data_IF_466505076361
#
_entry.id   IF_466505076361
#
_cell.length_a   1.000
_cell.length_b   1.000
_cell.length_c   1.000
_cell.angle_alpha   90.00
_cell.angle_beta   90.00
_cell.angle_gamma   90.00
#
_symmetry.space_group_name_H-M   'P 1'
#
loop_
_entity.id
_entity.type
_entity.pdbx_description
1 polymer ?
#
# COMPACT_ATOMS: atom_id res chain seq x y z
N UNK A 1 -14.67 46.61 45.87
CA UNK A 1 -14.72 44.98 45.46
C UNK A 1 -14.18 44.87 44.06
N UNK A 2 -13.41 44.27 43.88
CA UNK A 2 -13.11 44.14 42.21
C UNK A 2 -12.91 42.76 41.62
N UNK A 3 -14.24 42.65 40.59
CA UNK A 3 -14.90 41.52 40.06
C UNK A 3 -13.66 40.98 38.78
N UNK A 4 -12.82 39.33 39.41
CA UNK A 4 -11.74 39.28 38.67
C UNK A 4 -12.93 38.09 37.67
N UNK A 5 -12.70 38.55 36.38
CA UNK A 5 -13.68 38.34 34.94
C UNK A 5 -12.16 36.94 34.47
N UNK A 6 -11.89 35.24 34.87
CA UNK A 6 -11.24 34.25 34.66
C UNK A 6 -12.48 34.04 32.97
N UNK A 7 -11.37 34.41 32.00
CA UNK A 7 -11.31 34.03 30.88
C UNK A 7 -11.05 32.46 30.77
N UNK A 8 -11.74 31.63 30.67
CA UNK A 8 -11.10 30.36 30.25
C UNK A 8 -10.76 30.05 28.67
N UNK A 9 -10.10 30.27 28.41
CA UNK A 9 -9.30 29.87 27.21
C UNK A 9 -9.42 28.81 26.70
N UNK A 10 -10.88 27.81 26.20
CA UNK A 10 -11.04 26.84 25.29
C UNK A 10 -9.96 26.35 23.78
N UNK A 11 -8.96 25.92 24.27
CA UNK A 11 -7.93 25.34 23.43
C UNK A 11 -8.61 24.50 22.66
N UNK A 12 -9.56 24.56 21.52
CA UNK A 12 -9.61 23.92 20.79
C UNK A 12 -8.49 23.22 20.03
N UNK A 13 -7.98 21.80 20.43
CA UNK A 13 -7.05 20.93 19.96
C UNK A 13 -7.63 20.45 18.36
N UNK A 14 -7.48 21.15 17.34
CA UNK A 14 -7.46 20.11 16.08
C UNK A 14 -6.84 18.81 16.01
N UNK A 15 -7.21 17.98 16.71
CA UNK A 15 -6.61 16.72 15.80
C UNK A 15 -6.62 16.78 14.09
N UNK A 16 -5.40 17.23 13.61
CA UNK A 16 -5.30 16.60 12.53
C UNK A 16 -5.08 15.21 11.91
N UNK A 17 -6.31 14.50 11.67
CA UNK A 17 -6.01 12.93 11.56
C UNK A 17 -4.89 12.89 10.86
N UNK A 18 -4.14 12.54 11.11
CA UNK A 18 -2.69 12.14 10.32
C UNK A 18 -3.21 10.63 9.43
N UNK A 19 -3.91 10.97 8.21
CA UNK A 19 -4.16 9.20 7.23
C UNK A 19 -2.75 9.17 7.29
N UNK A 20 -2.30 7.86 7.73
CA UNK A 20 -1.29 7.00 7.81
C UNK A 20 -1.89 6.02 6.88
N UNK A 21 -0.72 5.94 5.39
CA UNK A 21 -1.27 5.35 4.72
C UNK A 21 0.00 4.27 4.96
N UNK A 22 -0.33 3.31 3.98
CA UNK A 22 0.93 1.68 4.22
C UNK A 22 2.40 2.54 4.34
N UNK A 23 2.91 2.67 5.37
CA UNK A 23 3.87 3.51 6.16
C UNK A 23 4.61 3.75 4.60
N UNK A 24 5.12 4.74 4.50
CA UNK A 24 6.35 5.45 3.40
C UNK A 24 7.38 4.24 3.55
N UNK A 25 7.56 3.36 4.45
CA UNK A 25 8.86 2.76 4.51
C UNK A 25 8.34 1.40 3.87
N UNK A 26 7.30 0.90 4.06
CA UNK A 26 6.75 -0.22 3.52
C UNK A 26 6.66 -0.23 1.68
N UNK A 27 6.38 1.17 1.10
CA UNK A 27 6.23 1.11 -0.24
C UNK A 27 7.61 1.40 -0.89
N UNK A 28 8.65 2.10 0.17
CA UNK A 28 10.23 2.12 -0.41
C UNK A 28 10.67 0.89 -0.32
N UNK A 29 10.37 -0.49 0.69
CA UNK A 29 10.72 -1.67 0.51
C UNK A 29 10.04 -2.29 -0.97
N UNK A 30 9.24 -1.92 -1.01
CA UNK A 30 8.65 -2.98 -2.26
C UNK A 30 9.30 -2.28 -3.70
N UNK A 31 9.72 -1.02 -3.54
CA UNK A 31 9.93 0.23 -5.12
C UNK A 31 11.86 -0.41 -4.86
N UNK A 32 12.38 -0.66 -3.50
CA UNK A 32 13.91 -1.29 -3.73
C UNK A 32 13.70 -2.47 -3.92
N UNK A 33 13.15 -3.77 -3.44
CA UNK A 33 13.08 -4.87 -3.64
C UNK A 33 12.76 -4.86 -5.36
N UNK A 34 11.44 -4.64 -5.81
CA UNK A 34 11.43 -4.35 -7.27
C UNK A 34 12.86 -4.16 -8.24
N UNK A 35 13.41 -2.74 -7.63
CA UNK A 35 14.55 -2.36 -8.05
C UNK A 35 15.28 -3.55 -8.61
N UNK A 36 15.37 -4.32 -7.39
CA UNK A 36 17.12 -5.14 -7.63
C UNK A 36 16.34 -6.20 -8.61
N UNK A 37 15.77 -7.03 -8.67
CA UNK A 37 14.93 -7.73 -9.71
C UNK A 37 14.36 -7.26 -10.83
N UNK A 38 15.04 -5.97 -11.45
CA UNK A 38 14.91 -5.51 -12.91
C UNK A 38 15.96 -6.01 -13.83
N UNK A 39 15.43 -6.40 -14.87
CA UNK A 39 15.77 -6.79 -16.21
C UNK A 39 16.64 -5.53 -16.45
N UNK A 40 18.25 -5.70 -17.13
CA UNK A 40 19.20 -4.55 -17.35
C UNK A 40 18.51 -3.51 -18.35
N UNK A 41 17.63 -4.47 -19.66
CA UNK A 41 16.85 -3.32 -20.45
C UNK A 41 15.67 -2.60 -19.61
N UNK A 42 14.65 -2.68 -18.97
CA UNK A 42 13.98 -2.60 -17.96
C UNK A 42 14.55 -1.04 -17.18
N UNK A 43 15.97 -2.01 -16.73
CA UNK A 43 16.44 -0.57 -15.65
C UNK A 43 16.59 0.25 -16.66
N UNK A 44 17.50 0.18 -17.89
CA UNK A 44 17.61 1.57 -18.40
C UNK A 44 16.54 2.25 -19.01
N UNK A 45 15.09 1.64 -19.34
CA UNK A 45 14.18 2.31 -19.62
C UNK A 45 13.79 2.74 -18.76
N UNK A 46 13.59 2.38 -17.34
CA UNK A 46 13.14 3.18 -16.09
C UNK A 46 14.01 4.38 -15.99
N UNK A 47 15.44 4.29 -15.79
CA UNK A 47 16.13 5.34 -15.69
C UNK A 47 16.12 6.78 -16.89
N UNK A 48 15.76 6.41 -18.28
CA UNK A 48 15.69 7.19 -18.74
C UNK A 48 14.45 7.96 -18.71
N UNK A 49 13.20 7.15 -18.23
CA UNK A 49 11.65 7.42 -18.04
C UNK A 49 11.39 8.81 -16.62
N UNK A 50 12.07 8.25 -15.58
CA UNK A 50 12.35 8.87 -14.32
C UNK A 50 13.22 9.79 -14.46
N UNK A 51 14.28 9.98 -15.08
CA UNK A 51 15.40 10.53 -14.88
C UNK A 51 15.90 10.61 -14.08
N UNK A 52 16.93 9.21 -13.69
CA UNK A 52 17.70 8.81 -12.61
C UNK A 52 17.04 8.69 -11.38
N UNK A 53 15.69 8.71 -11.34
CA UNK A 53 14.49 8.62 -9.76
C UNK A 53 14.91 7.23 -9.89
N UNK A 54 15.50 6.76 -8.38
CA UNK A 54 14.73 5.15 -7.76
C UNK A 54 13.54 4.96 -7.49
N UNK A 55 12.50 3.44 -7.97
CA UNK A 55 11.67 3.14 -7.63
C UNK A 55 11.32 3.32 -6.25
N UNK A 56 12.36 3.39 -5.49
CA UNK A 56 12.00 3.47 -3.69
C UNK A 56 11.29 5.19 -3.52
N UNK A 57 12.07 5.67 -4.20
CA UNK A 57 12.03 7.29 -4.19
C UNK A 57 10.69 7.60 -4.68
N UNK A 58 10.16 7.35 -5.55
CA UNK A 58 8.94 7.52 -6.39
C UNK A 58 7.86 6.66 -5.61
N UNK A 59 7.90 5.75 -4.55
CA UNK A 59 7.19 4.94 -4.33
C UNK A 59 6.04 5.27 -3.71
N UNK A 60 6.20 7.05 -2.82
CA UNK A 60 5.37 7.50 -2.31
C UNK A 60 4.44 8.63 -2.99
N UNK A 61 4.03 8.36 -4.59
CA UNK A 61 3.83 9.53 -5.02
C UNK A 61 2.44 9.46 -4.81
N UNK A 62 1.82 8.53 -5.13
CA UNK A 62 0.02 8.88 -5.18
C UNK A 62 -0.30 9.15 -4.38
N UNK A 63 0.34 8.75 -3.10
CA UNK A 63 -0.40 9.49 -1.30
C UNK A 63 0.32 10.67 -1.31
N UNK A 64 1.07 11.14 -2.10
CA UNK A 64 1.83 12.93 -1.69
C UNK A 64 0.89 13.66 -2.35
N UNK A 65 0.48 13.76 -4.05
CA UNK A 65 -0.65 14.13 -4.83
C UNK A 65 -2.01 13.99 -4.13
N UNK A 66 -2.78 13.32 -2.90
CA UNK A 66 -3.58 13.28 -2.65
C UNK A 66 -3.85 14.68 -1.61
N UNK A 67 -2.63 15.64 -1.24
CA UNK A 67 -2.62 16.90 -1.25
C UNK A 67 -3.55 17.59 -2.15
N UNK A 68 -3.38 17.25 -3.27
CA UNK A 68 -3.87 18.94 -4.10
C UNK A 68 -5.32 18.41 -4.86
N UNK A 69 -6.06 18.53 -4.85
CA UNK A 69 -7.33 18.27 -5.28
C UNK A 69 -7.93 18.38 -6.52
N UNK A 70 -6.67 18.14 -7.57
CA UNK A 70 -7.07 18.11 -9.27
C UNK A 70 -7.20 16.56 -8.92
N UNK A 71 -6.24 15.91 -8.14
CA UNK A 71 -6.18 14.43 -8.21
C UNK A 71 -6.80 13.75 -6.94
N UNK A 72 -7.88 13.94 -6.85
CA UNK A 72 -8.99 13.64 -5.98
C UNK A 72 -9.68 12.67 -6.54
N UNK A 73 -9.59 12.38 -7.67
CA UNK A 73 -10.38 11.21 -8.44
C UNK A 73 -9.58 9.73 -8.40
N UNK A 74 -8.38 10.24 -8.08
CA UNK A 74 -7.12 8.71 -8.41
C UNK A 74 -7.73 8.14 -6.68
N UNK A 75 -7.98 8.66 -5.50
CA UNK A 75 -8.62 8.44 -3.97
C UNK A 75 -8.81 7.26 -4.20
N UNK A 76 -10.13 6.42 -5.25
CA UNK A 76 -10.39 5.44 -4.92
C UNK A 76 -9.48 4.34 -5.15
N UNK A 77 -8.50 4.76 -6.53
CA UNK A 77 -7.65 3.15 -6.97
C UNK A 77 -6.68 2.90 -5.90
N UNK A 78 -6.25 3.32 -4.69
CA UNK A 78 -5.68 2.95 -3.33
C UNK A 78 -6.13 1.67 -2.88
N UNK A 79 -7.31 1.29 -3.47
CA UNK A 79 -7.94 -0.08 -2.40
C UNK A 79 -9.02 -0.32 -3.10
N UNK A 80 -9.58 -1.59 -2.73
CA UNK A 80 -10.91 -2.23 -3.37
C UNK A 80 -11.46 -2.78 -2.54
N UNK A 81 -12.66 -2.59 -1.33
CA UNK A 81 -13.18 -3.08 -0.58
C UNK A 81 -14.59 -3.93 -1.18
N UNK A 82 -14.33 -4.93 -0.40
CA UNK A 82 -15.00 -6.48 -1.22
C UNK A 82 -16.17 -6.65 -0.32
N UNK A 83 -17.24 -7.02 -0.12
CA UNK A 83 -18.39 -7.73 0.69
C UNK A 83 -17.70 -8.71 0.76
N UNK A 84 -18.02 -9.26 2.56
CA UNK A 84 -17.62 -10.37 3.06
C UNK A 84 -17.39 -11.92 2.22
N UNK A 85 -18.72 -11.97 1.63
CA UNK A 85 -19.47 -13.51 1.17
C UNK A 85 -18.95 -13.55 -0.59
N UNK A 86 -18.08 -12.09 -1.02
CA UNK A 86 -18.03 -11.80 -2.05
C UNK A 86 -16.58 -11.91 -2.67
N UNK A 87 -16.04 -12.37 -4.06
CA UNK A 87 -14.97 -12.28 -5.29
C UNK A 87 -15.31 -10.65 -5.37
N UNK A 88 -13.87 -10.35 -6.35
CA UNK A 88 -13.86 -9.06 -7.28
C UNK A 88 -14.83 -9.76 -8.45
N UNK A 89 -14.89 -10.37 -9.00
CA UNK A 89 -15.59 -11.10 -9.80
C UNK A 89 -16.95 -10.83 -10.06
N UNK A 90 -17.39 -10.92 -8.37
CA UNK A 90 -18.79 -10.18 -8.04
C UNK A 90 -19.36 -8.95 -7.77
N UNK A 91 -18.29 -7.89 -7.93
CA UNK A 91 -18.79 -6.34 -7.96
C UNK A 91 -18.58 -6.20 -8.85
N UNK A 92 -19.46 -4.50 -9.08
CA UNK A 92 -18.96 -3.70 -10.16
C UNK A 92 -17.78 -2.23 -9.34
N UNK A 93 -17.09 -1.69 -10.35
CA UNK A 93 -16.34 -1.01 -9.67
C UNK A 93 -16.69 0.08 -9.75
N UNK A 94 -16.43 1.09 -8.45
CA UNK A 94 -17.42 2.73 -8.32
C UNK A 94 -16.94 3.11 -9.89
N UNK A 95 -18.04 4.33 -10.16
CA UNK A 95 -17.58 5.03 -11.32
C UNK A 95 -16.42 5.74 -11.47
N UNK A 96 -15.67 5.69 -10.32
CA UNK A 96 -14.30 6.64 -10.09
C UNK A 96 -12.86 5.35 -10.42
N UNK A 97 -13.41 3.73 -10.16
CA UNK A 97 -12.84 2.84 -10.28
C UNK A 97 -12.38 2.66 -9.02
N UNK A 98 -11.52 1.73 -8.89
CA UNK A 98 -10.73 0.72 -7.70
C UNK A 98 -9.26 0.50 -7.77
N UNK A 99 -8.74 0.08 -7.15
CA UNK A 99 -7.36 -0.53 -7.16
C UNK A 99 -6.97 -1.37 -8.72
N UNK A 100 -7.90 -2.21 -8.51
CA UNK A 100 -7.68 -3.15 -10.00
C UNK A 100 -8.02 -2.14 -11.19
N UNK A 101 -8.58 -1.53 -11.37
CA UNK A 101 -9.10 -0.72 -12.30
C UNK A 101 -7.70 0.26 -12.40
N UNK A 102 -7.42 0.83 -11.49
CA UNK A 102 -6.23 1.70 -11.34
C UNK A 102 -5.00 1.33 -12.11
N UNK A 103 -4.43 -0.02 -11.29
CA UNK A 103 -3.65 -0.66 -11.66
C UNK A 103 -3.62 -1.29 -13.40
N UNK A 104 -4.32 -1.54 -14.09
CA UNK A 104 -5.00 -1.76 -15.51
C UNK A 104 -4.62 -0.57 -16.09
N UNK A 105 -4.99 0.62 -15.55
CA UNK A 105 -5.05 1.72 -16.64
C UNK A 105 -3.72 2.65 -16.34
N UNK A 106 -2.83 2.48 -15.38
CA UNK A 106 -1.62 2.63 -15.03
C UNK A 106 -0.99 2.03 -16.10
N UNK A 107 -1.25 0.32 -15.98
CA UNK A 107 -0.66 -0.47 -17.09
C UNK A 107 -0.37 0.21 -18.64
N UNK A 108 -1.75 0.28 -18.77
CA UNK A 108 -2.24 0.77 -20.05
C UNK A 108 -1.92 2.08 -20.60
N UNK A 109 -1.49 3.06 -19.66
CA UNK A 109 -1.18 4.41 -20.21
C UNK A 109 0.56 4.14 -20.40
N UNK A 110 1.66 3.55 -19.40
CA UNK A 110 3.05 3.17 -19.28
C UNK A 110 3.16 2.16 -20.57
N UNK A 111 2.38 1.34 -21.37
CA UNK A 111 3.06 0.26 -21.89
C UNK A 111 2.40 1.36 -23.76
N UNK A 112 1.90 2.02 -23.68
CA UNK A 112 1.56 2.94 -25.09
C UNK A 112 2.83 4.32 -25.12
N UNK A 113 3.87 3.78 -25.95
CA UNK A 113 4.90 4.68 -26.25
C UNK A 113 4.45 5.82 -27.01
N UNK A 114 3.11 5.63 -27.29
CA UNK A 114 2.78 7.26 -28.15
C UNK A 114 2.28 8.28 -27.02
N UNK A 115 1.99 7.73 -25.70
CA UNK A 115 1.69 8.88 -24.45
C UNK A 115 2.49 9.92 -24.05
N UNK A 116 2.61 10.82 -24.37
CA UNK A 116 3.55 12.34 -23.45
C UNK A 116 4.40 11.47 -22.50
N UNK A 117 5.58 11.68 -22.41
CA UNK A 117 6.36 11.04 -21.37
C UNK A 117 5.53 11.71 -19.84
N UNK A 118 5.73 12.59 -19.73
CA UNK A 118 4.83 13.19 -18.59
C UNK A 118 3.84 12.79 -17.84
N UNK A 119 2.69 12.19 -18.94
CA UNK A 119 1.58 10.73 -18.48
C UNK A 119 2.12 9.93 -18.43
N UNK A 120 3.27 9.39 -18.77
CA UNK A 120 3.55 8.12 -18.50
C UNK A 120 4.65 7.70 -17.55
N UNK A 121 5.43 9.04 -17.03
CA UNK A 121 5.97 9.28 -15.58
C UNK A 121 4.90 9.11 -14.59
N UNK A 122 3.90 10.01 -14.82
CA UNK A 122 2.92 9.85 -14.40
C UNK A 122 1.95 8.79 -13.41
N UNK A 123 1.64 8.00 -14.42
CA UNK A 123 1.02 6.59 -14.54
C UNK A 123 2.22 5.54 -13.87
N UNK A 124 3.44 5.67 -14.45
CA UNK A 124 4.45 4.73 -13.64
C UNK A 124 4.70 5.01 -12.20
N UNK A 125 4.82 6.34 -11.86
CA UNK A 125 4.66 6.61 -10.29
C UNK A 125 3.60 5.87 -9.41
N UNK A 126 2.62 5.94 -10.11
CA UNK A 126 1.22 5.54 -9.55
C UNK A 126 0.80 3.88 -9.62
N UNK A 127 1.14 3.25 -10.62
CA UNK A 127 1.44 1.91 -10.62
C UNK A 127 3.05 1.19 -10.04
N UNK A 128 3.74 1.91 -9.38
CA UNK A 128 4.45 1.80 -8.08
C UNK A 128 4.18 1.70 -7.19
N UNK A 129 3.11 2.77 -6.63
CA UNK A 129 2.15 2.67 -5.40
C UNK A 129 1.36 1.66 -5.65
N UNK A 130 0.47 1.57 -6.36
CA UNK A 130 -0.81 0.76 -6.66
C UNK A 130 -0.44 -0.81 -6.19
N UNK A 131 0.54 -1.26 -7.21
CA UNK A 131 1.32 -2.99 -6.49
C UNK A 131 1.55 -2.78 -4.97
N UNK A 132 2.01 -1.61 -5.01
CA UNK A 132 2.46 -1.58 -3.20
C UNK A 132 0.66 -1.57 -2.24
N UNK A 133 -0.02 -0.86 -2.47
CA UNK A 133 -1.03 -0.98 -1.92
C UNK A 133 -2.12 -2.31 -2.45
N UNK A 134 -1.56 -3.34 -3.23
CA UNK A 134 -2.28 -4.31 -3.48
C UNK A 134 -2.35 -5.32 -2.61
N UNK A 135 -0.66 -5.57 -1.79
CA UNK A 135 -0.08 -6.26 -0.93
C UNK A 135 -0.18 -5.76 0.32
N UNK A 136 -1.12 -4.76 0.59
CA UNK A 136 -1.68 -4.29 1.71
C UNK A 136 -2.74 -5.45 2.36
N UNK A 137 -3.32 -6.01 3.24
CA UNK A 137 -4.59 -6.68 3.08
C UNK A 137 -5.59 -6.17 3.33
N UNK A 138 -5.88 -5.01 4.16
CA UNK A 138 -6.47 -4.34 4.23
C UNK A 138 -7.18 -2.88 3.14
N UNK A 139 -6.33 -3.55 2.26
CA UNK A 139 -6.63 -2.40 0.95
C UNK A 139 -7.17 -3.16 0.05
N UNK A 140 -7.94 -4.34 0.29
CA UNK A 140 -8.27 -5.61 -0.56
C UNK A 140 -9.25 -6.22 0.62
N UNK A 141 -9.66 -5.22 1.97
CA UNK A 141 -10.46 -5.55 3.29
C UNK A 141 -12.21 -5.61 2.47
N UNK A 142 -12.79 -5.86 4.02
CA UNK A 142 -14.09 -5.71 3.66
C UNK A 142 -15.17 -4.20 3.51
N UNK A 143 -16.10 -4.16 2.63
CA UNK A 143 -17.00 -3.41 2.44
C UNK A 143 -17.13 -2.32 3.85
N UNK A 144 -18.27 -3.62 4.55
CA UNK A 144 -18.79 -3.34 5.69
C UNK A 144 -17.96 -1.83 6.29
N UNK A 145 -16.69 -2.52 6.90
CA UNK A 145 -16.24 -1.66 7.89
C UNK A 145 -15.01 -0.73 6.81
N UNK A 146 -15.42 -0.59 5.76
CA UNK A 146 -13.90 0.35 5.04
C UNK A 146 -12.50 -0.50 5.19
N UNK A 147 -12.26 -1.66 4.82
CA UNK A 147 -11.04 -2.37 4.81
C UNK A 147 -10.73 -1.96 5.95
N UNK A 148 -11.42 -2.34 7.11
CA UNK A 148 -10.73 -2.49 8.38
C UNK A 148 -10.59 -0.65 9.29
N UNK A 149 -11.48 0.14 8.49
CA UNK A 149 -11.27 1.12 9.18
C UNK A 149 -12.05 1.65 10.16
N UNK A 150 -13.07 0.72 10.27
CA UNK A 150 -14.32 0.76 10.98
C UNK A 150 -14.22 -0.04 12.51
N UNK A 151 -13.19 -0.88 12.25
CA UNK A 151 -12.83 -1.96 13.33
C UNK A 151 -11.80 -1.20 14.34
N UNK A 152 -12.68 -0.54 15.14
CA UNK A 152 -11.79 -0.22 16.60
C UNK A 152 -11.09 -0.56 17.25
N UNK A 153 -9.27 -0.57 17.90
CA UNK A 153 -8.67 -0.99 18.90
C UNK A 153 -7.89 -0.30 19.08
N UNK A 154 -6.94 -0.80 20.16
CA UNK A 154 -5.83 -0.54 20.99
C UNK A 154 -4.18 -0.50 20.08
N UNK A 155 -3.52 -0.06 19.90
CA UNK A 155 -1.81 -0.24 19.22
C UNK A 155 -1.52 0.34 20.77
N UNK A 156 -0.77 -0.37 21.49
CA UNK A 156 -0.03 -0.30 22.63
C UNK A 156 -0.56 1.01 23.54
N UNK A 157 -1.87 0.63 23.49
CA UNK A 157 -2.83 1.66 24.72
C UNK A 157 -3.13 2.93 23.89
N UNK A 158 -2.78 2.89 22.83
CA UNK A 158 -3.12 4.21 22.13
C UNK A 158 -4.40 3.82 21.02
N UNK A 159 -5.09 4.93 20.87
CA UNK A 159 -6.12 4.17 20.18
C UNK A 159 -5.67 3.99 18.65
N UNK A 160 -6.06 2.81 17.81
CA UNK A 160 -5.84 2.45 16.36
C UNK A 160 -7.08 2.01 15.82
N UNK A 161 -6.77 1.31 14.62
CA UNK A 161 -8.33 0.69 14.08
C UNK A 161 -7.32 -0.75 12.93
N UNK A 162 -8.21 -1.84 12.74
CA UNK A 162 -7.01 -3.10 12.12
C UNK A 162 -6.51 -2.32 10.86
N UNK A 163 -6.92 -2.05 9.87
CA UNK A 163 -6.60 -0.92 8.98
C UNK A 163 -5.46 -0.09 9.27
N UNK A 164 -5.04 0.93 10.33
CA UNK A 164 -4.34 1.36 10.56
C UNK A 164 -2.80 0.69 10.58
N UNK A 165 -3.00 -0.46 12.06
CA UNK A 165 -2.27 -1.36 12.43
C UNK A 165 -1.52 -2.01 11.14
N UNK A 166 -1.67 -2.40 10.26
CA UNK A 166 -1.38 -2.85 8.94
C UNK A 166 -1.09 -2.15 8.21
N UNK A 167 -1.47 -1.06 8.11
CA UNK A 167 -0.78 0.02 7.27
C UNK A 167 0.13 0.53 7.62
N UNK A 168 0.44 0.59 8.70
CA UNK A 168 1.72 1.82 9.52
C UNK A 168 2.11 1.63 10.72
N UNK A 169 1.40 0.96 11.92
CA UNK A 169 1.90 0.82 13.44
C UNK A 169 2.85 -0.08 13.10
N UNK A 170 2.73 -1.22 12.83
CA UNK A 170 3.75 -2.71 12.75
C UNK A 170 4.90 -2.19 11.97
N UNK A 171 4.70 -1.45 11.04
CA UNK A 171 6.08 -1.15 10.24
C UNK A 171 6.63 -0.18 11.16
N UNK A 172 6.47 0.77 11.37
CA UNK A 172 6.97 1.92 12.16
C UNK A 172 7.38 1.43 13.45
N UNK A 173 6.67 0.79 14.33
CA UNK A 173 7.26 0.40 15.27
C UNK A 173 8.17 -0.76 15.62
N UNK A 174 8.07 -1.47 14.20
CA UNK A 174 9.91 -2.11 14.37
C UNK A 174 10.54 -1.55 14.10
N UNK A 175 10.97 -0.08 13.45
CA UNK A 175 11.93 1.24 13.52
C UNK A 175 12.78 0.62 12.33
N UNK A 176 12.80 0.17 11.62
CA UNK A 176 14.19 -0.12 10.68
C UNK A 176 13.68 0.47 9.30
N UNK A 177 14.83 1.50 9.21
CA UNK A 177 14.46 2.07 7.59
C UNK A 177 14.24 1.39 6.33
N UNK A 178 13.78 1.41 5.55
CA UNK A 178 13.28 1.06 4.39
C UNK A 178 14.23 0.06 3.90
N UNK A 179 15.80 0.19 3.79
CA UNK A 179 16.90 -0.15 3.28
C UNK A 179 17.22 -1.38 4.21
N UNK A 180 16.92 -1.20 5.78
CA UNK A 180 17.63 -1.87 6.75
C UNK A 180 16.28 -3.31 6.63
N UNK A 181 15.11 -2.99 6.30
CA UNK A 181 13.98 -3.85 5.79
C UNK A 181 13.98 -4.49 4.41
N UNK A 182 14.35 -4.15 3.37
CA UNK A 182 14.41 -4.47 1.94
C UNK A 182 15.53 -5.82 2.28
N UNK A 183 16.39 -5.33 3.04
CA UNK A 183 17.69 -6.34 3.30
C UNK A 183 18.04 -7.94 4.45
N UNK A 184 16.83 -7.24 5.10
CA UNK A 184 16.09 -8.12 6.07
C UNK A 184 15.15 -9.61 5.84
N UNK A 185 15.07 -9.20 4.71
CA UNK A 185 13.77 -9.95 4.11
C UNK A 185 14.84 -11.40 3.89
N UNK A 186 14.18 -12.73 3.53
CA UNK A 186 14.50 -13.83 3.30
C UNK A 186 14.89 -14.21 2.04
N UNK A 187 16.49 -14.45 2.18
CA UNK A 187 16.79 -14.58 0.82
C UNK A 187 15.83 -15.98 -0.38
N UNK A 188 15.79 -15.78 -1.54
CA UNK A 188 14.86 -16.30 -2.35
C UNK A 188 15.48 -16.94 -3.01
N UNK A 189 15.50 -18.11 -3.93
CA UNK A 189 16.05 -18.98 -5.07
C UNK A 189 15.46 -18.17 -6.09
N UNK A 190 15.64 -18.64 -7.54
CA UNK A 190 15.20 -18.51 -8.90
C UNK A 190 13.77 -18.82 -9.16
N UNK A 191 13.87 -19.72 -8.51
CA UNK A 191 12.37 -20.98 -8.53
C UNK A 191 11.84 -20.57 -7.32
N UNK A 192 11.77 -20.06 -6.70
CA UNK A 192 10.90 -19.24 -5.51
C UNK A 192 10.60 -17.86 -5.90
N UNK A 193 11.43 -16.79 -6.78
CA UNK A 193 11.11 -15.69 -6.98
C UNK A 193 9.97 -15.98 -8.25
N UNK A 194 10.30 -17.17 -8.76
CA UNK A 194 9.36 -17.07 -10.24
C UNK A 194 8.07 -17.58 -9.63
N UNK A 195 8.26 -19.02 -8.80
CA UNK A 195 6.47 -18.95 -8.10
C UNK A 195 5.89 -17.80 -7.83
N UNK A 196 6.84 -17.16 -6.96
CA UNK A 196 6.16 -15.42 -6.01
C UNK A 196 5.00 -14.52 -7.12
N UNK A 197 5.89 -14.97 -8.73
CA UNK A 197 5.39 -14.04 -9.37
C UNK A 197 4.77 -14.63 -10.50
N UNK A 198 4.02 -15.92 -10.33
CA UNK A 198 3.05 -16.33 -10.95
C UNK A 198 1.65 -15.60 -10.72
N UNK A 199 0.42 -16.12 -11.66
CA UNK A 199 -0.91 -15.49 -11.89
C UNK A 199 -0.93 -14.09 -12.30
N UNK A 200 -2.24 -13.31 -11.96
CA UNK A 200 -2.45 -12.09 -12.51
C UNK A 200 -2.72 -11.04 -11.68
N UNK A 201 -3.07 -9.95 -11.80
CA UNK A 201 -3.88 -9.31 -10.92
C UNK A 201 -4.38 -9.88 -9.75
N UNK A 202 -5.33 -9.90 -10.83
CA UNK A 202 -6.95 -10.89 -9.69
C UNK A 202 -6.36 -11.91 -8.83
N UNK A 203 -5.81 -12.53 -8.95
CA UNK A 203 -4.74 -13.46 -8.26
C UNK A 203 -4.33 -13.40 -7.09
N UNK A 204 -3.87 -12.03 -7.77
CA UNK A 204 -3.16 -11.61 -6.09
C UNK A 204 -4.22 -10.70 -5.28
N UNK A 205 -5.08 -10.35 -6.38
CA UNK A 205 -6.25 -9.95 -5.15
C UNK A 205 -6.76 -10.54 -4.49
N UNK A 206 -6.98 -11.95 -4.67
CA UNK A 206 -7.54 -12.91 -3.75
C UNK A 206 -6.82 -13.57 -3.12
N UNK A 207 -5.38 -13.19 -3.12
CA UNK A 207 -4.59 -13.97 -1.87
C UNK A 207 -4.29 -12.62 -0.65
N UNK A 208 -4.38 -11.19 -1.46
CA UNK A 208 -4.60 -10.34 -0.07
C UNK A 208 -6.23 -10.52 1.00
N UNK A 209 -7.07 -10.83 0.17
CA UNK A 209 -8.16 -10.66 0.56
C UNK A 209 -8.22 -11.82 1.18
N UNK A 210 -7.62 -12.85 1.20
CA UNK A 210 -7.62 -14.98 1.79
C UNK A 210 -6.89 -14.35 3.02
N UNK A 211 -6.02 -13.43 2.68
CA UNK A 211 -5.54 -12.79 3.74
C UNK A 211 -5.79 -11.56 5.20
N UNK A 212 -6.68 -10.55 4.19
CA UNK A 212 -7.48 -9.96 4.82
C UNK A 212 -8.55 -10.57 5.95
N UNK A 213 -9.07 -11.79 5.44
CA UNK A 213 -9.72 -12.87 5.82
C UNK A 213 -9.30 -12.87 7.46
N UNK A 214 -8.22 -13.73 7.28
CA UNK A 214 -7.35 -14.14 8.04
C UNK A 214 -7.44 -13.00 9.06
N UNK A 215 -7.14 -12.06 9.37
CA UNK A 215 -6.71 -10.79 10.14
C UNK A 215 -7.67 -10.50 10.75
N UNK A 216 -8.98 -9.91 10.27
CA UNK A 216 -10.02 -10.02 10.24
C UNK A 216 -11.11 -11.55 11.45
N UNK A 217 -10.61 -12.58 11.48
CA UNK A 217 -11.10 -13.39 12.23
C UNK A 217 -9.97 -13.44 13.73
N UNK A 218 -8.47 -12.51 12.94
CA UNK A 218 -7.81 -12.90 14.54
C UNK A 218 -7.59 -11.59 15.58
N UNK A 219 -8.81 -10.78 15.68
CA UNK A 219 -8.83 -9.50 16.36
C UNK A 219 -10.40 -9.47 16.79
N UNK A 220 -10.78 -8.65 17.92
CA UNK A 220 -12.13 -7.86 18.63
C UNK A 220 -12.10 -6.77 18.47
N UNK A 221 -13.62 -6.23 18.53
CA UNK A 221 -13.56 -4.79 18.31
C UNK A 221 -13.01 -4.44 19.80
N UNK A 222 -12.45 -3.45 19.69
CA UNK A 222 -12.05 -2.89 21.23
C UNK A 222 -10.73 -3.68 21.82
N UNK A 223 -10.14 -4.62 21.15
CA UNK A 223 -8.93 -5.62 21.44
C UNK A 223 -7.78 -4.69 21.68
N UNK A 224 -6.86 -4.71 22.48
CA UNK A 224 -5.53 -3.89 23.20
C UNK A 224 -4.51 -5.20 22.21
N UNK A 225 -3.94 -4.58 20.99
CA UNK A 225 -2.81 -5.21 20.47
C UNK A 225 -1.65 -4.48 20.59
N UNK A 226 -0.63 -5.74 21.20
CA UNK A 226 0.67 -5.13 21.06
C UNK A 226 1.81 -6.39 20.41
N UNK A 227 3.35 -6.32 21.43
CA UNK A 227 4.02 -7.13 20.74
C UNK A 227 3.79 -8.28 20.64
N UNK A 228 2.83 -9.55 21.15
CA UNK A 228 2.33 -10.44 20.63
C UNK A 228 1.26 -10.46 19.25
N UNK A 229 0.73 -9.46 18.85
CA UNK A 229 0.73 -9.45 17.74
C UNK A 229 1.09 -9.15 16.93
N UNK A 230 2.81 -8.38 16.75
CA UNK A 230 3.53 -7.98 15.70
C UNK A 230 4.30 -9.40 15.44
N UNK A 231 4.57 -9.46 16.83
CA UNK A 231 5.37 -11.60 16.45
C UNK A 231 4.90 -12.06 16.12
N UNK A 232 3.11 -12.47 15.75
CA UNK A 232 2.67 -13.33 15.41
C UNK A 232 2.18 -12.93 13.68
N UNK A 233 2.27 -11.76 13.63
CA UNK A 233 1.89 -10.87 11.93
C UNK A 233 3.27 -10.71 11.42
N UNK A 234 4.65 -10.44 12.15
CA UNK A 234 5.72 -9.87 11.50
C UNK A 234 6.08 -10.75 9.97
N UNK A 235 6.03 -12.17 9.78
CA UNK A 235 6.26 -13.07 8.80
C UNK A 235 5.17 -12.38 7.73
N UNK A 236 4.30 -12.07 7.98
CA UNK A 236 3.29 -11.90 7.33
C UNK A 236 3.37 -10.52 6.36
N UNK A 237 3.73 -9.41 7.05
CA UNK A 237 4.39 -8.12 6.64
C UNK A 237 5.35 -8.51 5.99
N UNK A 238 6.48 -9.31 6.21
CA UNK A 238 7.80 -9.55 5.47
C UNK A 238 7.62 -10.28 4.13
N UNK A 239 6.59 -11.19 4.46
CA UNK A 239 6.15 -11.94 3.00
C UNK A 239 5.32 -10.68 1.89
N UNK A 240 4.41 -9.91 2.48
CA UNK A 240 3.59 -9.23 1.64
C UNK A 240 4.91 -7.80 1.11
N UNK A 241 5.30 -7.71 1.74
CA UNK A 241 6.66 -6.50 0.94
C UNK A 241 7.36 -7.24 -0.09
N UNK A 242 8.04 -8.65 0.34
CA UNK A 242 8.70 -9.48 -0.65
C UNK A 242 7.73 -9.59 -1.97
N UNK A 243 6.97 -10.25 -1.73
CA UNK A 243 5.96 -10.47 -2.78
C UNK A 243 5.30 -9.08 -3.39
N UNK A 244 5.22 -8.17 -3.18
CA UNK A 244 4.81 -7.19 -3.75
C UNK A 244 6.00 -6.35 -4.31
N UNK A 245 7.44 -6.39 -4.33
CA UNK A 245 8.15 -5.90 -4.86
C UNK A 245 8.78 -6.89 -6.23
N UNK A 246 8.90 -8.39 -6.20
CA UNK A 246 8.92 -9.11 -6.82
C UNK A 246 7.99 -9.13 -7.94
N UNK A 247 6.35 -8.49 -7.28
CA UNK A 247 5.39 -8.79 -8.63
C UNK A 247 5.68 -7.13 -9.27
N UNK A 248 5.71 -6.29 -8.62
CA UNK A 248 6.15 -4.74 -8.94
C UNK A 248 7.47 -5.26 -10.15
N UNK A 249 8.29 -5.98 -9.83
CA UNK A 249 9.24 -6.52 -11.05
C UNK A 249 8.84 -6.85 -12.34
N UNK A 250 7.61 -7.97 -12.16
CA UNK A 250 7.69 -8.95 -12.98
C UNK A 250 6.89 -7.73 -14.13
N UNK A 251 5.59 -6.82 -13.44
CA UNK A 251 4.66 -5.60 -14.21
C UNK A 251 5.71 -5.08 -15.24
N UNK A 252 6.68 -4.69 -14.83
CA UNK A 252 7.75 -3.62 -14.99
C UNK A 252 8.54 -4.39 -16.02
N UNK A 253 8.95 -5.28 -15.89
CA UNK A 253 9.60 -6.29 -16.88
C UNK A 253 8.98 -6.49 -17.81
N UNK A 254 7.63 -7.08 -17.96
CA UNK A 254 6.93 -6.95 -19.14
C UNK A 254 6.37 -5.74 -19.84
N UNK A 255 6.43 -4.45 -19.54
CA UNK A 255 6.16 -3.63 -19.70
C UNK A 255 7.56 -2.91 -20.41
N UNK A 256 8.24 -3.08 -20.32
CA UNK A 256 9.77 -2.90 -20.95
C UNK A 256 10.98 -3.55 -21.83
N UNK A 257 9.61 -5.21 -22.21
CA UNK A 257 10.30 -5.78 -23.44
C UNK A 257 10.32 -5.21 -24.40
#
# INVERSE_FOLDING_TARGET
>A
MKKIIFLLFFSAQFAFGNTIFWSKTGHRVIGKVAQEELSGRTRRALDRLLDGQSLASIANFADEIKADRRYREFSAWHYVNIPQDKAYSDIEPSKYGDLVTGIQKCIAMVKNGNNAKEDRVFYLKMLVHLIGDLHQPMHVGRLEDKGGNDLQLQWFGNGSNLHKVWDANMINDYGMSYTELAKSLPELDKKEIKTIQEGTILDWVHESQDIANKLYDSVEIGEKLAYSYSYTWWGTVESQLQKGGLRLAKVLNELFI
#
